data_IF_151384835068
#
_entry.id   IF_151384835068
#
_cell.length_a   1.000
_cell.length_b   1.000
_cell.length_c   1.000
_cell.angle_alpha   90.00
_cell.angle_beta   90.00
_cell.angle_gamma   90.00
#
_symmetry.space_group_name_H-M   'P 1'
#
loop_
_entity.id
_entity.type
_entity.pdbx_description
1 polymer ?
#
# COMPACT_ATOMS: atom_id res chain seq x y z
N UNK A 1 42.32 -3.94 11.92
CA UNK A 1 42.01 -3.15 11.12
C UNK A 1 41.17 -3.32 9.99
N UNK A 2 41.16 -4.06 8.94
CA UNK A 2 40.41 -4.53 7.73
C UNK A 2 39.21 -4.77 7.80
N UNK A 3 38.90 -5.92 8.92
CA UNK A 3 37.99 -6.67 8.93
C UNK A 3 36.59 -5.98 9.90
N UNK A 4 36.87 -4.91 10.50
CA UNK A 4 35.96 -4.24 10.52
C UNK A 4 35.27 -3.13 9.54
N UNK A 5 36.38 -2.88 8.02
CA UNK A 5 35.46 -2.11 7.44
C UNK A 5 34.41 -2.91 6.10
N UNK A 6 34.84 -4.12 6.03
CA UNK A 6 34.28 -4.99 4.94
C UNK A 6 32.95 -5.60 6.09
N UNK A 7 32.79 -5.98 7.26
CA UNK A 7 31.76 -6.57 7.69
C UNK A 7 30.96 -5.10 7.62
N UNK A 8 31.38 -3.61 8.29
CA UNK A 8 30.30 -2.54 8.06
C UNK A 8 29.75 -2.51 6.36
N UNK A 9 30.56 -2.80 5.51
CA UNK A 9 29.94 -2.44 4.17
C UNK A 9 28.85 -3.47 4.00
N UNK A 10 29.62 -4.65 4.34
CA UNK A 10 28.05 -5.62 4.08
C UNK A 10 26.65 -5.45 4.56
N UNK A 11 26.98 -5.22 5.90
CA UNK A 11 25.83 -4.89 6.92
C UNK A 11 25.13 -3.53 6.39
N UNK A 12 25.68 -2.42 5.66
CA UNK A 12 25.14 -1.23 4.67
C UNK A 12 24.57 -1.83 3.68
N UNK A 13 24.25 -2.54 2.85
CA UNK A 13 24.04 -3.40 2.03
C UNK A 13 22.78 -4.06 2.20
N UNK A 14 22.63 -4.98 3.44
CA UNK A 14 21.96 -5.51 4.09
C UNK A 14 21.35 -5.12 4.52
N UNK A 15 21.19 -3.71 4.97
CA UNK A 15 20.16 -2.79 5.24
C UNK A 15 18.84 -2.15 4.14
N UNK A 16 19.78 -2.42 3.50
CA UNK A 16 18.82 -1.86 2.08
C UNK A 16 18.98 0.23 1.97
N UNK A 17 19.62 0.37 2.84
CA UNK A 17 19.58 2.14 2.53
C UNK A 17 20.90 2.56 2.15
N UNK A 18 21.86 1.27 1.33
CA UNK A 18 22.89 1.83 0.41
C UNK A 18 22.25 0.97 -0.40
N UNK A 19 23.06 1.16 -2.01
CA UNK A 19 23.12 0.66 -3.02
C UNK A 19 24.88 0.61 -3.63
N UNK A 20 25.35 -0.05 -4.33
CA UNK A 20 26.60 0.01 -5.45
C UNK A 20 26.25 0.37 -6.80
N UNK A 21 27.07 1.62 -6.43
CA UNK A 21 26.60 2.40 -8.01
C UNK A 21 28.03 1.42 -8.96
N UNK A 22 27.32 0.56 -9.42
CA UNK A 22 29.00 -0.63 -10.02
C UNK A 22 29.88 0.32 -11.57
N UNK A 23 29.04 1.53 -11.93
CA UNK A 23 30.06 1.80 -13.13
C UNK A 23 30.73 3.03 -12.15
N UNK A 24 30.33 3.76 -10.73
CA UNK A 24 31.57 3.98 -10.05
C UNK A 24 32.31 2.95 -8.52
N UNK A 25 31.62 2.74 -8.34
CA UNK A 25 32.42 1.78 -7.74
C UNK A 25 32.40 2.37 -6.25
N UNK A 26 31.11 3.15 -6.25
CA UNK A 26 30.93 3.69 -4.74
C UNK A 26 29.53 3.32 -4.32
N UNK A 27 29.17 3.90 -3.09
CA UNK A 27 27.84 3.43 -2.18
C UNK A 27 27.32 4.70 -2.26
N UNK A 28 26.32 4.32 -2.41
CA UNK A 28 25.07 5.88 -2.49
C UNK A 28 24.04 5.08 -1.96
N UNK A 29 23.46 6.62 -1.11
CA UNK A 29 22.17 6.20 -0.15
C UNK A 29 20.97 6.24 -1.25
N UNK A 30 20.57 5.34 -0.82
CA UNK A 30 18.83 5.39 -1.61
C UNK A 30 18.46 6.45 -1.50
N UNK A 31 18.38 6.84 0.01
CA UNK A 31 16.97 7.89 0.26
C UNK A 31 17.93 9.46 0.03
N UNK A 32 18.71 9.59 -0.54
CA UNK A 32 19.47 10.98 -0.35
C UNK A 32 17.78 12.30 -0.87
N UNK A 33 17.54 13.09 -0.39
CA UNK A 33 16.63 14.34 -0.77
C UNK A 33 15.25 13.92 -1.17
N UNK A 34 14.75 12.61 0.28
CA UNK A 34 13.47 12.28 0.08
C UNK A 34 12.66 12.32 1.66
N UNK A 35 11.83 12.55 1.57
CA UNK A 35 11.06 12.26 2.87
C UNK A 35 10.55 10.72 2.95
N UNK A 36 11.09 10.65 4.38
CA UNK A 36 10.71 9.19 4.60
C UNK A 36 9.79 8.87 5.47
N UNK A 37 9.03 8.01 4.67
CA UNK A 37 7.77 7.03 5.58
C UNK A 37 8.61 5.59 6.50
N UNK A 38 8.74 5.47 7.37
CA UNK A 38 8.91 4.38 8.00
C UNK A 38 7.72 3.06 7.71
N UNK A 39 8.44 2.12 7.23
CA UNK A 39 7.59 0.68 7.55
C UNK A 39 7.55 0.01 8.21
N UNK A 40 6.36 -0.54 9.25
CA UNK A 40 6.31 -0.71 10.82
C UNK A 40 5.99 -2.63 10.42
N UNK A 41 6.77 -3.88 10.91
CA UNK A 41 6.43 -4.82 10.78
C UNK A 41 4.55 -4.48 11.70
N UNK A 42 3.89 -6.02 11.95
CA UNK A 42 2.72 -5.84 12.92
C UNK A 42 2.99 -5.44 14.10
N UNK A 43 4.05 -5.43 14.98
CA UNK A 43 4.12 -4.96 15.78
C UNK A 43 4.73 -3.82 16.21
N UNK A 44 4.57 -2.60 15.14
CA UNK A 44 5.09 -1.10 15.32
C UNK A 44 6.83 -1.27 15.33
N UNK A 45 7.16 -2.48 15.01
CA UNK A 45 8.98 -2.16 14.88
C UNK A 45 9.37 -1.70 13.06
N UNK A 46 10.19 -0.42 12.92
CA UNK A 46 10.83 -0.10 11.70
C UNK A 46 11.16 -1.37 11.15
N UNK A 47 10.63 -1.87 9.80
CA UNK A 47 11.56 -2.68 9.16
C UNK A 47 11.85 -2.85 7.80
N UNK A 48 11.30 -1.58 7.03
CA UNK A 48 11.70 -0.82 5.71
C UNK A 48 11.37 0.65 5.82
N UNK A 49 11.83 1.09 4.87
CA UNK A 49 11.52 2.35 4.56
C UNK A 49 10.97 2.75 3.44
N UNK A 50 10.00 3.80 3.09
CA UNK A 50 9.81 4.39 1.86
C UNK A 50 10.12 5.85 1.68
N UNK A 51 10.39 6.18 0.44
CA UNK A 51 11.02 7.57 0.49
C UNK A 51 9.87 8.40 -0.60
N UNK A 52 10.24 9.67 -0.46
CA UNK A 52 9.45 10.38 -1.98
C UNK A 52 10.40 11.63 -1.86
N UNK A 53 10.64 11.80 -3.37
CA UNK A 53 11.64 12.92 -3.50
C UNK A 53 10.79 14.13 -3.17
N UNK A 54 11.34 15.09 -2.34
CA UNK A 54 11.35 16.50 -2.33
C UNK A 54 10.95 17.39 -2.98
N UNK A 55 12.41 17.68 -4.08
CA UNK A 55 12.02 18.25 -5.28
C UNK A 55 12.05 17.43 -6.48
N UNK A 56 10.84 18.16 -7.34
CA UNK A 56 11.03 17.22 -8.32
C UNK A 56 11.76 17.26 -9.50
N UNK A 57 12.52 16.16 -10.16
CA UNK A 57 13.73 15.62 -10.94
C UNK A 57 12.90 14.98 -12.05
N UNK A 58 12.88 14.76 -13.11
CA UNK A 58 13.07 13.83 -14.28
C UNK A 58 13.87 12.90 -14.59
N UNK A 59 14.94 12.62 -13.85
CA UNK A 59 16.05 11.86 -13.71
C UNK A 59 15.84 10.28 -12.16
N UNK A 60 14.99 11.01 -11.48
CA UNK A 60 14.56 10.29 -10.33
C UNK A 60 13.23 9.77 -10.05
N UNK A 61 13.03 7.94 -9.70
CA UNK A 61 11.64 8.36 -8.92
C UNK A 61 11.24 9.16 -8.42
N UNK A 62 9.77 9.00 -8.41
CA UNK A 62 9.20 9.88 -7.65
C UNK A 62 9.23 9.15 -6.12
N UNK A 63 8.36 7.96 -6.19
CA UNK A 63 8.70 7.24 -4.86
C UNK A 63 9.86 6.17 -5.02
N UNK A 64 10.63 5.48 -3.73
CA UNK A 64 11.58 4.39 -3.57
C UNK A 64 11.16 3.73 -2.48
N UNK A 65 11.37 2.40 -2.20
CA UNK A 65 11.20 1.34 -1.25
C UNK A 65 12.32 1.00 -0.83
N UNK A 66 12.29 0.39 0.34
CA UNK A 66 13.91 -0.86 0.64
C UNK A 66 13.54 -1.97 0.16
N UNK A 67 14.55 -2.34 -0.35
CA UNK A 67 14.45 -3.56 -0.98
C UNK A 67 14.34 -4.57 -0.30
N UNK A 68 14.07 -6.15 -0.92
CA UNK A 68 13.45 -6.95 0.07
C UNK A 68 14.42 -7.26 0.91
N UNK A 69 14.34 -7.85 2.06
CA UNK A 69 15.48 -8.01 2.77
C UNK A 69 14.46 -9.50 3.54
N UNK A 70 15.20 -10.23 4.95
CA UNK A 70 14.83 -10.90 5.42
C UNK A 70 13.36 -11.04 6.27
N UNK A 71 13.61 -9.86 6.93
CA UNK A 71 12.47 -8.55 7.96
C UNK A 71 11.32 -8.55 7.04
N UNK A 72 11.22 -7.80 5.84
CA UNK A 72 10.95 -6.90 4.78
C UNK A 72 10.58 -7.66 3.62
N UNK A 73 9.03 -8.32 3.07
CA UNK A 73 8.96 -8.50 2.40
C UNK A 73 7.41 -7.98 1.63
N UNK A 74 7.54 -7.17 0.38
CA UNK A 74 6.69 -6.50 0.03
C UNK A 74 5.32 -6.71 -0.18
N UNK A 75 5.15 -8.11 -0.88
CA UNK A 75 4.07 -8.66 -0.93
C UNK A 75 3.26 -9.44 0.24
N UNK A 76 3.67 -9.36 1.35
CA UNK A 76 3.23 -9.81 2.46
C UNK A 76 3.38 -8.87 4.18
N UNK A 77 3.66 -7.79 3.65
CA UNK A 77 3.65 -6.26 4.44
C UNK A 77 2.80 -5.47 4.04
N UNK A 78 1.84 -4.64 4.42
CA UNK A 78 1.55 -3.74 4.40
C UNK A 78 1.33 -2.57 5.42
N UNK A 79 1.91 -0.84 4.40
CA UNK A 79 1.77 0.37 5.33
C UNK A 79 0.70 0.61 6.15
N UNK A 80 0.70 1.07 7.21
CA UNK A 80 0.23 1.46 8.35
C UNK A 80 -0.65 0.28 9.13
N UNK A 81 -0.28 -1.20 8.69
CA UNK A 81 -1.04 -2.09 9.10
C UNK A 81 -1.00 -2.15 11.04
N UNK A 82 0.09 -1.65 11.45
CA UNK A 82 0.52 -1.77 12.82
C UNK A 82 -0.59 -0.72 14.05
N UNK A 83 -0.60 0.28 13.18
CA UNK A 83 -1.96 1.43 13.59
C UNK A 83 -3.26 1.03 13.39
N UNK A 84 -3.18 0.91 12.04
CA UNK A 84 -4.66 0.57 11.86
C UNK A 84 -5.63 -0.56 12.31
N UNK A 85 -4.81 -1.42 12.83
CA UNK A 85 -5.14 -3.17 13.45
C UNK A 85 -5.83 -2.50 14.65
N UNK A 86 -4.86 -1.61 15.82
CA UNK A 86 -5.47 -1.20 16.44
C UNK A 86 -6.99 -0.72 16.50
N UNK A 87 -7.57 -0.25 15.57
CA UNK A 87 -8.55 0.26 15.60
C UNK A 87 -9.51 -0.81 15.17
N UNK A 88 -9.37 -1.78 14.97
CA UNK A 88 -10.32 -3.16 14.26
C UNK A 88 -11.71 -3.44 15.38
N UNK A 89 -11.41 -3.12 16.64
CA UNK A 89 -12.29 -2.82 17.52
C UNK A 89 -13.63 -1.89 17.34
N UNK A 90 -12.68 -0.99 16.70
CA UNK A 90 -13.76 0.47 16.48
C UNK A 90 -14.50 0.72 14.85
N UNK A 91 -14.04 -0.03 13.73
CA UNK A 91 -14.42 -0.23 12.79
C UNK A 91 -14.28 -1.89 12.30
N UNK A 92 -15.36 -2.13 12.05
CA UNK A 92 -15.17 -3.24 11.31
C UNK A 92 -14.53 -3.31 9.63
N UNK A 93 -14.40 -2.11 8.53
CA UNK A 93 -13.98 -2.21 7.79
C UNK A 93 -12.35 -1.31 7.78
N UNK A 94 -12.02 -1.87 6.65
CA UNK A 94 -10.50 -1.21 6.23
C UNK A 94 -10.83 -0.71 5.06
N UNK A 95 -9.92 0.06 4.81
CA UNK A 95 -9.52 0.87 3.40
C UNK A 95 -8.04 0.80 2.96
N UNK A 96 -8.12 -0.24 1.83
CA UNK A 96 -6.95 -0.34 1.28
C UNK A 96 -6.95 0.34 -0.04
N UNK A 97 -5.44 1.33 -0.01
CA UNK A 97 -5.10 1.60 -0.99
C UNK A 97 -4.15 1.48 -1.92
N UNK A 98 -3.56 2.51 -2.61
CA UNK A 98 -2.40 2.08 -3.97
C UNK A 98 -1.01 2.31 -3.33
N UNK A 99 -1.03 3.65 -2.42
CA UNK A 99 0.17 4.39 -1.59
C UNK A 99 0.03 4.61 -0.63
N UNK A 100 1.06 4.88 0.46
CA UNK A 100 1.35 5.08 1.82
C UNK A 100 0.99 6.75 1.46
N UNK A 101 1.21 7.88 0.45
CA UNK A 101 0.33 9.13 0.72
C UNK A 101 -1.34 8.79 0.34
N UNK A 102 -1.78 8.35 0.14
CA UNK A 102 -3.31 8.31 -0.21
C UNK A 102 -3.85 7.74 1.76
N UNK A 103 -2.89 6.68 2.39
CA UNK A 103 -2.93 6.38 3.65
C UNK A 103 -2.72 8.00 4.72
N UNK A 104 -1.81 9.07 3.95
CA UNK A 104 -1.20 10.15 4.81
C UNK A 104 -2.48 11.27 4.53
N UNK A 105 -3.21 10.86 3.69
CA UNK A 105 -4.01 12.02 3.46
C UNK A 105 -5.45 11.62 3.92
N UNK A 106 -5.85 10.36 3.55
CA UNK A 106 -7.33 9.89 4.05
C UNK A 106 -7.02 9.97 5.93
N UNK A 107 -5.48 9.67 7.02
CA UNK A 107 -5.72 9.57 8.36
C UNK A 107 -5.42 11.09 8.82
N UNK A 108 -4.85 12.46 7.65
CA UNK A 108 -5.04 13.69 7.84
C UNK A 108 -6.32 14.38 8.10
N UNK A 109 -7.48 13.67 7.05
CA UNK A 109 -8.66 14.24 7.04
C UNK A 109 -9.77 13.31 8.77
N UNK A 110 -8.85 12.17 9.46
CA UNK A 110 -9.39 11.78 9.96
C UNK A 110 -9.91 10.32 9.79
N UNK A 111 -9.63 9.64 8.96
CA UNK A 111 -9.96 8.20 8.44
C UNK A 111 -8.33 7.18 8.60
N UNK A 112 -8.66 7.00 10.22
CA UNK A 112 -7.34 6.45 10.67
C UNK A 112 -7.56 4.74 10.00
N UNK A 113 -8.36 4.23 9.43
CA UNK A 113 -8.53 2.90 9.01
C UNK A 113 -8.38 2.36 7.56
N UNK A 114 -7.23 2.93 7.46
CA UNK A 114 -6.81 2.52 5.83
C UNK A 114 -5.13 2.42 5.74
N UNK A 115 -5.05 1.11 5.08
CA UNK A 115 -3.22 0.64 4.77
C UNK A 115 -3.08 0.55 3.70
N UNK A 116 -1.76 0.48 2.93
CA UNK A 116 -1.14 0.25 1.34
C UNK A 116 -0.72 -0.33 1.63
N UNK A 117 -0.50 -1.21 -0.50
CA UNK A 117 0.65 -1.98 -0.59
C UNK A 117 1.52 -1.19 -0.77
N UNK A 118 2.67 -1.99 -1.26
CA UNK A 118 4.15 -0.77 -1.05
C UNK A 118 4.49 -1.20 -2.25
N UNK A 119 3.97 -0.63 -3.10
CA UNK A 119 4.67 -1.20 -4.71
C UNK A 119 4.33 -2.04 -5.58
N UNK A 120 3.45 -3.11 -4.70
CA UNK A 120 3.42 -4.40 -5.50
C UNK A 120 1.88 -4.82 -6.33
N UNK A 121 1.76 -5.23 -6.79
CA UNK A 121 0.39 -6.09 -6.95
C UNK A 121 -0.24 -6.65 -5.73
N UNK A 122 -1.84 -6.54 -4.98
CA UNK A 122 -1.82 -7.02 -4.03
C UNK A 122 -1.24 -8.66 -4.02
N UNK A 123 -1.19 -9.22 -2.60
CA UNK A 123 -1.32 -10.71 -2.49
C UNK A 123 -2.44 -11.13 -1.72
N UNK A 124 -2.80 -12.53 -1.70
CA UNK A 124 -3.37 -13.71 -1.06
C UNK A 124 -3.14 -13.35 0.46
N UNK A 125 -1.54 -12.83 0.96
CA UNK A 125 -0.94 -12.67 1.70
C UNK A 125 -1.45 -12.00 2.88
N UNK A 126 -1.33 -10.72 2.21
CA UNK A 126 -2.21 -9.34 2.49
C UNK A 126 -3.43 -9.83 2.70
N UNK A 127 -4.37 -10.51 1.88
CA UNK A 127 -5.62 -10.20 2.34
C UNK A 127 -5.75 -11.12 3.54
N UNK A 128 -5.51 -12.17 3.26
CA UNK A 128 -5.19 -13.00 4.91
C UNK A 128 -4.65 -12.36 5.79
N UNK A 129 -3.67 -11.73 5.92
CA UNK A 129 -3.33 -10.89 7.29
C UNK A 129 -4.87 -9.66 7.35
N UNK A 130 -5.18 -8.82 6.44
CA UNK A 130 -6.38 -8.62 6.92
C UNK A 130 -7.49 -8.92 7.15
N UNK A 131 -8.23 -9.98 6.57
CA UNK A 131 -9.20 -10.89 7.48
C UNK A 131 -8.95 -11.31 8.93
N UNK A 132 -7.97 -11.28 9.25
CA UNK A 132 -7.26 -11.28 10.95
C UNK A 132 -8.16 -10.42 11.78
N UNK A 133 -7.97 -9.28 10.93
CA UNK A 133 -8.68 -8.19 11.67
C UNK A 133 -9.87 -7.54 12.17
N UNK A 134 -10.43 -7.31 10.08
CA UNK A 134 -11.28 -6.89 9.52
C UNK A 134 -12.43 -7.62 8.75
N UNK A 135 -13.37 -7.39 8.92
CA UNK A 135 -14.52 -8.10 8.62
C UNK A 135 -14.95 -7.70 6.86
N UNK A 136 -14.72 -6.34 6.46
CA UNK A 136 -14.83 -6.01 4.95
C UNK A 136 -13.69 -5.24 5.00
N UNK A 137 -13.05 -5.60 3.77
CA UNK A 137 -11.99 -4.49 3.35
C UNK A 137 -12.12 -3.90 1.76
N UNK A 138 -12.11 -3.36 2.14
CA UNK A 138 -12.48 -1.98 0.13
C UNK A 138 -11.36 -1.40 -0.04
N UNK A 139 -10.93 -2.22 -1.00
CA UNK A 139 -10.04 -1.71 -2.23
C UNK A 139 -10.38 -0.63 -2.72
N UNK A 140 -9.78 0.38 -2.71
CA UNK A 140 -9.82 1.41 -3.47
C UNK A 140 -8.62 1.84 -4.45
N UNK A 141 -9.13 1.80 -6.30
CA UNK A 141 -8.90 2.06 -7.13
C UNK A 141 -8.60 3.40 -7.93
N UNK A 142 -7.79 4.02 -7.91
CA UNK A 142 -8.14 5.22 -9.15
C UNK A 142 -9.50 4.93 -10.06
N UNK A 143 -9.98 6.18 -10.39
CA UNK A 143 -11.29 6.17 -11.44
C UNK A 143 -10.37 6.24 -12.98
N UNK A 144 -9.31 5.44 -12.96
CA UNK A 144 -8.80 5.03 -14.31
C UNK A 144 -8.75 3.37 -15.21
N UNK A 145 -8.44 3.43 -16.43
CA UNK A 145 -8.02 1.81 -16.81
C UNK A 145 -7.02 1.47 -16.08
N UNK A 146 -6.04 2.48 -15.39
CA UNK A 146 -5.13 1.32 -14.68
C UNK A 146 -5.37 0.78 -13.31
N UNK A 147 -6.35 1.31 -13.29
CA UNK A 147 -7.04 1.12 -11.39
C UNK A 147 -8.02 0.11 -12.19
N UNK A 148 -9.06 -0.12 -12.89
CA UNK A 148 -9.35 -1.33 -13.43
C UNK A 148 -8.99 -2.21 -13.74
N UNK A 149 -7.69 -2.71 -14.27
CA UNK A 149 -6.31 -3.32 -14.63
C UNK A 149 -5.89 -3.93 -13.29
N UNK A 150 -6.11 -3.21 -12.02
CA UNK A 150 -5.35 -3.67 -11.35
C UNK A 150 -6.25 -3.97 -10.35
N UNK A 151 -7.77 -3.70 -10.40
CA UNK A 151 -9.17 -4.73 -9.70
C UNK A 151 -8.69 -5.60 -10.19
N UNK A 152 -9.21 -5.89 -11.36
CA UNK A 152 -9.14 -7.55 -11.88
C UNK A 152 -8.16 -8.15 -11.29
N UNK A 153 -6.38 -7.80 -11.30
CA UNK A 153 -5.60 -9.00 -10.69
C UNK A 153 -5.78 -8.86 -9.25
N UNK A 154 -6.31 -7.95 -8.59
CA UNK A 154 -6.59 -7.62 -7.23
C UNK A 154 -7.82 -8.99 -6.70
N UNK A 155 -9.08 -8.89 -7.82
CA UNK A 155 -10.12 -10.28 -7.95
C UNK A 155 -9.56 -11.48 -8.14
N UNK A 156 -8.09 -11.88 -9.00
CA UNK A 156 -7.82 -12.85 -9.25
C UNK A 156 -7.37 -13.51 -8.19
N UNK A 157 -6.06 -12.32 -7.42
CA UNK A 157 -5.45 -12.81 -5.89
C UNK A 157 -6.49 -13.16 -4.46
N UNK A 158 -7.17 -12.44 -4.73
CA UNK A 158 -8.58 -12.42 -3.64
C UNK A 158 -9.59 -13.71 -3.54
N UNK A 159 -9.61 -14.31 -4.24
CA UNK A 159 -10.58 -15.13 -4.74
C UNK A 159 -10.78 -16.46 -3.41
N UNK A 160 -9.33 -17.02 -3.40
CA UNK A 160 -8.58 -18.19 -2.61
C UNK A 160 -8.84 -17.65 -1.52
N UNK A 161 -9.09 -16.37 -0.48
CA UNK A 161 -9.02 -15.62 0.77
C UNK A 161 -10.74 -14.89 0.93
N UNK A 162 -11.60 -15.69 0.02
CA UNK A 162 -13.20 -15.43 0.25
C UNK A 162 -13.76 -16.28 1.19
N UNK A 163 -14.39 -15.91 2.35
CA UNK A 163 -15.10 -16.44 3.43
C UNK A 163 -16.06 -16.36 3.21
N UNK A 164 -17.13 -16.92 3.93
CA UNK A 164 -18.87 -16.59 3.99
C UNK A 164 -18.86 -15.22 5.27
N UNK A 165 -18.05 -15.06 6.07
CA UNK A 165 -18.25 -14.29 7.28
C UNK A 165 -17.11 -12.92 6.81
N UNK A 166 -16.67 -12.69 5.85
CA UNK A 166 -15.67 -11.92 5.17
C UNK A 166 -16.32 -11.33 3.87
N UNK A 167 -16.35 -9.81 4.15
CA UNK A 167 -16.21 -9.15 2.70
C UNK A 167 -15.30 -8.01 2.01
N UNK A 168 -14.71 -8.99 0.20
CA UNK A 168 -14.00 -7.99 -0.41
C UNK A 168 -15.23 -6.90 -1.40
N UNK A 169 -14.55 -5.93 -0.95
CA UNK A 169 -15.22 -4.63 -1.90
C UNK A 169 -14.38 -3.92 -2.52
N UNK A 170 -14.85 -3.43 -4.15
CA UNK A 170 -13.94 -2.60 -4.74
C UNK A 170 -14.86 -1.31 -4.79
N UNK A 171 -13.52 0.15 -4.54
CA UNK A 171 -14.05 1.17 -4.74
C UNK A 171 -13.47 1.74 -5.87
N UNK A 172 -14.12 2.12 -6.76
CA UNK A 172 -13.55 3.25 -7.97
C UNK A 172 -13.57 4.70 -7.57
N UNK A 173 -12.79 5.66 -8.04
CA UNK A 173 -12.85 6.68 -7.69
C UNK A 173 -13.65 7.29 -8.56
N UNK A 174 -13.61 8.89 -8.79
CA UNK A 174 -14.35 9.50 -9.90
C UNK A 174 -12.45 9.53 -10.47
N UNK A 175 -12.70 9.80 -12.34
CA UNK A 175 -11.71 10.27 -13.01
C UNK A 175 -10.68 11.10 -12.33
N UNK A 176 -9.17 10.99 -12.77
CA UNK A 176 -8.38 11.48 -12.15
C UNK A 176 -8.56 11.90 -10.70
N UNK A 177 -9.09 10.75 -9.83
CA UNK A 177 -8.81 11.46 -8.37
C UNK A 177 -8.44 10.22 -7.68
N UNK A 178 -7.53 10.46 -6.88
CA UNK A 178 -6.54 9.25 -6.19
C UNK A 178 -7.34 9.36 -4.68
N UNK A 179 -7.31 8.39 -3.44
CA UNK A 179 -7.36 8.74 -2.26
C UNK A 179 -7.35 10.09 -1.62
N UNK A 180 -6.59 10.38 -1.97
CA UNK A 180 -5.87 12.15 -1.01
C UNK A 180 -6.35 12.95 -1.73
N UNK A 181 -6.28 13.10 -3.06
CA UNK A 181 -7.49 14.35 -3.64
C UNK A 181 -8.46 14.57 -3.28
N UNK A 182 -9.76 13.40 -3.75
CA UNK A 182 -10.93 13.05 -3.33
C UNK A 182 -11.38 13.58 -1.57
N UNK A 183 -10.56 12.69 -0.41
CA UNK A 183 -10.66 13.23 0.41
C UNK A 183 -10.25 14.70 0.84
N UNK A 184 -9.69 15.16 0.48
CA UNK A 184 -9.13 16.32 0.70
C UNK A 184 -10.45 17.67 -0.10
N UNK A 185 -11.00 17.39 -1.24
CA UNK A 185 -11.99 17.89 -1.87
C UNK A 185 -13.24 17.95 -1.28
N UNK A 186 -13.61 16.60 -0.72
CA UNK A 186 -14.80 16.20 -0.11
C UNK A 186 -15.33 16.18 1.22
N UNK A 187 -14.24 15.88 1.49
CA UNK A 187 -13.94 15.51 3.42
C UNK A 187 -14.39 13.98 3.36
N UNK A 188 -14.61 13.75 5.37
CA UNK A 188 -14.50 12.63 5.39
C UNK A 188 -15.89 12.40 5.28
N UNK A 189 -17.29 13.00 5.35
CA UNK A 189 -18.55 12.28 5.85
C UNK A 189 -18.90 11.63 4.11
N UNK A 190 -18.23 12.92 3.26
CA UNK A 190 -18.51 12.69 1.46
C UNK A 190 -17.78 11.46 1.66
N UNK A 191 -16.50 11.24 1.57
CA UNK A 191 -15.93 9.78 1.33
C UNK A 191 -16.59 8.59 1.95
N UNK A 192 -17.07 8.32 3.54
CA UNK A 192 -17.67 7.49 3.36
C UNK A 192 -19.27 7.56 2.62
N UNK A 193 -19.79 7.93 2.45
CA UNK A 193 -21.43 8.26 2.00
C UNK A 193 -20.98 7.48 0.75
N UNK A 194 -19.78 8.00 -0.50
CA UNK A 194 -19.42 7.79 -1.49
C UNK A 194 -19.01 6.31 -1.42
N UNK A 195 -18.16 5.82 -0.29
CA UNK A 195 -17.81 4.59 -0.14
C UNK A 195 -19.10 3.68 0.16
N UNK A 196 -20.24 3.85 0.77
CA UNK A 196 -21.29 3.23 0.73
C UNK A 196 -22.30 2.94 -0.25
N UNK A 197 -22.26 3.67 -0.96
CA UNK A 197 -23.41 3.97 -2.21
C UNK A 197 -22.06 3.55 -3.55
N UNK A 198 -21.20 3.34 -3.30
CA UNK A 198 -20.25 3.11 -5.05
C UNK A 198 -19.39 1.67 -5.05
N UNK A 199 -19.12 1.17 -3.68
CA UNK A 199 -18.54 0.14 -3.49
C UNK A 199 -18.77 -1.47 -4.28
N UNK A 200 -18.79 -2.21 -4.61
CA UNK A 200 -18.93 -3.07 -4.94
C UNK A 200 -18.56 -4.69 -4.79
N UNK A 201 -19.40 -5.21 -4.21
CA UNK A 201 -18.74 -6.50 -4.29
C UNK A 201 -17.56 -7.55 -4.92
N UNK A 202 -16.53 -8.17 -4.83
CA UNK A 202 -15.71 -8.48 -5.88
C UNK A 202 -16.87 -9.41 -6.73
N UNK A 203 -17.75 -10.47 -5.96
CA UNK A 203 -18.82 -11.36 -6.83
C UNK A 203 -19.35 -10.45 -8.11
N UNK A 204 -19.97 -9.28 -8.07
CA UNK A 204 -20.66 -8.61 -8.51
C UNK A 204 -19.41 -7.76 -9.70
N UNK A 205 -18.38 -7.60 -9.58
CA UNK A 205 -17.28 -7.06 -9.76
C UNK A 205 -16.79 -7.88 -11.05
N UNK A 206 -16.34 -9.38 -10.66
CA UNK A 206 -16.17 -10.43 -11.25
C UNK A 206 -16.96 -10.98 -12.75
N UNK A 207 -18.65 -11.07 -12.17
CA UNK A 207 -20.09 -11.32 -12.84
C UNK A 207 -19.91 -9.84 -14.03
N UNK A 208 -19.86 -8.79 -13.14
CA UNK A 208 -19.93 -7.74 -14.68
C UNK A 208 -19.11 -7.91 -15.37
N UNK A 209 -17.87 -8.00 -15.39
CA UNK A 209 -16.34 -8.19 -16.01
C UNK A 209 -16.41 -9.38 -17.34
N UNK A 210 -16.94 -10.31 -16.67
CA UNK A 210 -17.21 -12.18 -17.88
C UNK A 210 -18.64 -11.54 -18.33
N UNK A 211 -19.99 -11.03 -17.97
CA UNK A 211 -20.77 -10.41 -18.32
C UNK A 211 -20.75 -9.01 -20.10
N UNK A 212 -20.18 -8.42 -19.60
CA UNK A 212 -19.51 -7.38 -20.81
C UNK A 212 -18.25 -7.94 -21.97
N UNK A 213 -17.99 -8.90 -21.78
CA UNK A 213 -16.88 -9.89 -22.65
C UNK A 213 -17.58 -11.33 -23.82
N UNK A 214 -18.86 -11.68 -22.86
CA UNK A 214 -19.80 -12.18 -23.26
C UNK A 214 -20.89 -11.86 -24.30
#
# INVERSE_FOLDING_TARGET
GLVGSEMCIRDRLETGLFYLDEKKNIYVERFRGRLIFPINNISGQPIALGGRIIEKSDFLAKYVNSPETLFFKKGSNLYNLDLARKLSNKFENIFLVEGYMDVVGLSKNGIENAVANLGTSLTDKQIFTLNQFFNDIIICFDGDESGYKAALRAAENSIKEIKPEKQISFLFLPDQEDPDSFVNKNGKDYFFDYSKQNKISIHQFIFNHYKKNT
#
